data_IF_170123845475
#
_entry.id   IF_170123845475
#
_cell.length_a   1.000
_cell.length_b   1.000
_cell.length_c   1.000
_cell.angle_alpha   90.00
_cell.angle_beta   90.00
_cell.angle_gamma   90.00
#
_symmetry.space_group_name_H-M   'P 1'
#
loop_
_entity.id
_entity.type
_entity.pdbx_description
1 polymer ?
#
# COMPACT_ATOMS: atom_id res chain seq x y z
N UNK A 1 21.38 14.08 17.15
CA UNK A 1 22.30 13.82 15.71
C UNK A 1 21.05 14.10 14.56
N UNK A 2 20.87 14.45 13.33
CA UNK A 2 19.96 14.00 12.65
C UNK A 2 20.13 13.16 11.84
N UNK A 3 19.86 12.28 11.76
CA UNK A 3 20.41 11.35 10.75
C UNK A 3 20.24 11.41 9.72
N UNK A 4 21.12 11.16 8.64
CA UNK A 4 20.71 11.61 7.18
C UNK A 4 19.84 10.61 6.41
N UNK A 5 18.51 11.10 6.29
CA UNK A 5 17.33 9.63 6.03
C UNK A 5 17.56 9.54 4.36
N UNK A 6 18.31 8.10 4.37
CA UNK A 6 18.35 7.72 2.78
C UNK A 6 17.22 8.50 1.71
N UNK A 7 17.68 8.86 0.84
CA UNK A 7 16.93 9.74 -0.39
C UNK A 7 16.97 8.91 -1.39
N UNK A 8 15.43 8.84 -2.12
CA UNK A 8 15.98 8.06 -3.35
C UNK A 8 17.21 8.35 -4.92
N UNK A 9 17.71 8.01 -4.91
CA UNK A 9 18.66 8.27 -5.97
C UNK A 9 18.12 8.59 -7.47
N UNK A 10 16.65 7.98 -7.91
CA UNK A 10 15.67 8.86 -9.08
C UNK A 10 14.62 8.59 -8.93
N UNK A 11 13.56 9.41 -9.07
CA UNK A 11 12.24 9.63 -9.38
C UNK A 11 12.17 8.10 -10.02
N UNK A 12 12.34 7.32 -11.23
CA UNK A 12 12.05 6.43 -11.84
C UNK A 12 12.40 5.12 -10.71
N UNK A 13 13.21 4.77 -9.80
CA UNK A 13 13.82 4.18 -8.73
C UNK A 13 12.41 4.32 -8.13
N UNK A 14 11.82 5.19 -7.60
CA UNK A 14 10.79 5.04 -6.46
C UNK A 14 9.56 4.56 -6.76
N UNK A 15 8.80 4.44 -8.60
CA UNK A 15 8.08 4.82 -9.06
C UNK A 15 7.76 3.06 -9.55
N UNK A 16 9.46 2.65 -10.02
CA UNK A 16 9.21 1.14 -9.66
C UNK A 16 9.39 0.57 -8.73
N UNK A 17 9.84 0.61 -7.20
CA UNK A 17 9.85 -0.21 -6.32
C UNK A 17 8.14 0.25 -5.86
N UNK A 18 7.77 1.25 -5.88
CA UNK A 18 5.98 1.29 -5.14
C UNK A 18 5.10 0.73 -6.59
N UNK A 19 5.53 0.36 -7.94
CA UNK A 19 5.03 -0.23 -8.39
C UNK A 19 5.41 -2.12 -8.34
N UNK A 20 6.17 -2.57 -8.20
CA UNK A 20 6.74 -3.47 -7.62
C UNK A 20 6.08 -4.12 -6.23
N UNK A 21 5.88 -3.20 -5.47
CA UNK A 21 5.11 -3.48 -4.34
C UNK A 21 3.80 -3.66 -4.28
N UNK A 22 3.09 -2.71 -5.35
CA UNK A 22 1.69 -2.80 -5.46
C UNK A 22 1.27 -3.73 -6.75
N UNK A 23 1.76 -4.46 -7.63
CA UNK A 23 1.91 -5.89 -8.82
C UNK A 23 2.13 -7.11 -7.72
N UNK A 24 0.99 -7.72 -7.44
CA UNK A 24 1.09 -9.30 -6.32
C UNK A 24 0.57 -10.02 -6.67
N UNK A 25 0.66 -11.27 -6.51
CA UNK A 25 -0.17 -12.75 -7.06
C UNK A 25 -1.65 -12.67 -7.62
N UNK A 26 -1.93 -11.63 -6.38
CA UNK A 26 -3.87 -11.64 -6.05
C UNK A 26 -4.04 -10.62 -7.50
N UNK A 27 -2.70 -10.07 -8.31
CA UNK A 27 -3.20 -9.40 -9.63
C UNK A 27 -3.46 -11.09 -10.87
N UNK A 28 -2.55 -11.67 -10.41
CA UNK A 28 -2.48 -12.58 -11.55
C UNK A 28 -3.69 -13.25 -12.00
N UNK A 29 -4.43 -13.96 -10.93
CA UNK A 29 -5.15 -15.08 -10.89
C UNK A 29 -6.44 -14.43 -10.58
N UNK A 30 -6.73 -13.55 -8.88
CA UNK A 30 -7.93 -13.37 -8.34
C UNK A 30 -8.86 -12.27 -9.14
N UNK A 31 -7.36 -11.24 -9.73
CA UNK A 31 -8.35 -10.38 -10.59
C UNK A 31 -9.18 -11.52 -11.97
N UNK A 32 -8.05 -11.67 -12.46
CA UNK A 32 -9.08 -12.15 -14.14
C UNK A 32 -10.47 -13.46 -13.51
N UNK A 33 -9.89 -14.48 -12.34
CA UNK A 33 -11.12 -14.91 -11.85
C UNK A 33 -12.62 -14.38 -11.32
N UNK A 34 -12.36 -13.25 -10.78
CA UNK A 34 -13.72 -11.97 -9.95
C UNK A 34 -14.63 -11.78 -11.22
N UNK A 35 -13.30 -11.08 -12.46
CA UNK A 35 -13.10 -10.42 -13.72
C UNK A 35 -14.47 -11.38 -14.53
N UNK A 36 -14.06 -12.97 -14.56
CA UNK A 36 -14.82 -13.90 -15.71
C UNK A 36 -16.32 -13.73 -14.43
N UNK A 37 -16.06 -13.88 -13.24
CA UNK A 37 -17.51 -14.53 -12.33
C UNK A 37 -18.40 -13.29 -12.28
N UNK A 38 -17.88 -11.79 -12.49
CA UNK A 38 -18.72 -10.60 -12.10
C UNK A 38 -19.29 -9.71 -13.60
N UNK A 39 -19.42 -11.01 -14.53
CA UNK A 39 -19.82 -10.41 -15.74
C UNK A 39 -18.81 -9.37 -16.50
N UNK A 40 -17.32 -9.67 -16.17
CA UNK A 40 -16.09 -9.84 -17.45
C UNK A 40 -16.04 -8.15 -17.17
N UNK A 41 -16.45 -7.45 -18.69
CA UNK A 41 -16.01 -5.93 -19.10
C UNK A 41 -16.66 -5.30 -18.12
N UNK A 42 -18.32 -5.28 -18.00
CA UNK A 42 -18.73 -4.46 -16.98
C UNK A 42 -17.92 -4.49 -15.59
N UNK A 43 -17.65 -5.67 -14.94
CA UNK A 43 -16.85 -5.51 -14.02
C UNK A 43 -15.67 -4.96 -14.02
N UNK A 44 -14.85 -4.75 -14.55
CA UNK A 44 -13.99 -4.20 -15.32
C UNK A 44 -14.09 -2.82 -14.97
N UNK A 45 -15.22 -2.35 -15.62
CA UNK A 45 -15.62 -0.31 -15.79
C UNK A 45 -15.96 -0.20 -14.26
N UNK A 46 -16.64 -1.10 -13.76
CA UNK A 46 -16.95 -0.75 -12.17
C UNK A 46 -15.88 -0.81 -11.07
N UNK A 47 -14.84 -1.56 -11.69
CA UNK A 47 -13.67 -1.27 -10.83
C UNK A 47 -12.46 -0.31 -11.06
N UNK A 48 -12.62 -0.06 -12.11
CA UNK A 48 -11.43 1.13 -12.43
C UNK A 48 -12.51 2.56 -11.90
N UNK A 49 -13.45 3.17 -12.06
CA UNK A 49 -14.55 3.99 -11.40
C UNK A 49 -14.09 3.86 -9.76
N UNK A 50 -13.93 2.71 -9.00
CA UNK A 50 -13.72 2.94 -7.67
C UNK A 50 -12.37 2.86 -7.40
N UNK A 51 -11.24 2.44 -8.24
CA UNK A 51 -9.72 2.40 -8.09
C UNK A 51 -9.71 3.96 -8.23
N UNK A 52 -10.48 4.85 -9.12
CA UNK A 52 -10.36 6.29 -9.31
C UNK A 52 -10.62 6.76 -8.46
N UNK A 53 -11.75 7.02 -7.58
CA UNK A 53 -12.69 7.42 -6.72
C UNK A 53 -12.17 7.37 -5.31
N UNK A 54 -11.47 5.54 -5.19
CA UNK A 54 -11.00 5.70 -3.83
C UNK A 54 -9.24 5.16 -3.44
N UNK A 55 -8.75 4.21 -4.46
CA UNK A 55 -7.60 3.92 -4.53
C UNK A 55 -6.28 5.07 -4.93
N UNK A 56 -6.68 5.55 -5.82
CA UNK A 56 -5.76 6.87 -6.13
C UNK A 56 -5.55 8.16 -5.26
N UNK A 57 -7.03 8.79 -4.85
CA UNK A 57 -6.62 9.88 -3.60
C UNK A 57 -6.44 9.42 -2.34
N UNK A 58 -6.75 8.03 -1.89
CA UNK A 58 -5.59 6.99 -1.06
C UNK A 58 -4.10 7.01 -0.82
N UNK A 59 -3.76 6.56 -1.85
CA UNK A 59 -2.16 6.63 -2.27
C UNK A 59 -1.85 7.84 -2.47
N UNK A 60 -2.56 8.95 -3.39
CA UNK A 60 -2.07 10.19 -3.24
C UNK A 60 -1.72 10.83 -1.46
N UNK A 61 -2.80 10.50 -1.12
CA UNK A 61 -2.87 10.97 0.41
C UNK A 61 -1.66 10.38 1.65
N UNK A 62 -1.58 8.90 1.07
CA UNK A 62 -0.04 8.30 1.99
C UNK A 62 0.94 8.85 1.23
N UNK A 63 1.29 9.25 0.09
CA UNK A 63 2.35 9.81 -0.26
C UNK A 63 2.67 11.06 0.07
N UNK A 64 1.55 11.65 0.28
CA UNK A 64 1.87 13.45 0.93
C UNK A 64 1.98 13.41 1.95
N UNK A 65 1.63 12.45 3.13
CA UNK A 65 1.40 12.43 4.00
C UNK A 65 3.01 11.74 4.71
N UNK A 66 3.84 10.54 3.82
CA UNK A 66 4.75 10.34 4.13
C UNK A 66 5.68 11.35 3.87
N UNK A 67 5.46 12.41 2.74
CA UNK A 67 6.54 13.18 2.50
C UNK A 67 6.52 14.42 3.56
N UNK A 68 5.61 14.92 4.11
CA UNK A 68 5.17 15.99 4.65
C UNK A 68 6.11 15.74 6.07
N UNK A 69 5.88 14.68 6.82
CA UNK A 69 6.17 14.17 7.69
C UNK A 69 7.50 13.65 7.84
N UNK A 70 8.25 12.87 6.82
CA UNK A 70 9.17 12.49 6.68
C UNK A 70 9.65 11.57 8.26
N UNK A 71 8.63 10.59 8.11
CA UNK A 71 8.66 9.87 9.63
C UNK A 71 8.01 8.42 9.00
N UNK A 72 7.81 7.41 9.97
CA UNK A 72 7.15 5.90 9.81
C UNK A 72 5.96 6.43 9.95
N UNK A 73 4.65 5.51 9.85
CA UNK A 73 3.33 5.42 10.09
C UNK A 73 3.35 6.18 11.36
N UNK A 74 3.60 5.01 12.41
CA UNK A 74 3.60 5.97 13.61
C UNK A 74 3.81 6.93 14.19
N UNK A 75 4.83 7.51 13.86
CA UNK A 75 5.53 8.52 13.87
C UNK A 75 5.04 9.89 13.16
N UNK A 76 4.68 9.77 11.91
CA UNK A 76 3.59 10.91 11.02
C UNK A 76 2.56 10.58 12.02
N UNK A 77 1.43 10.31 12.36
CA UNK A 77 0.39 10.11 12.87
C UNK A 77 0.43 10.92 14.23
N UNK A 78 1.80 10.60 15.23
CA UNK A 78 2.10 11.67 16.22
C UNK A 78 1.98 12.65 15.91
N UNK A 79 3.34 13.31 14.75
CA UNK A 79 3.63 14.32 14.09
C UNK A 79 2.28 15.13 13.79
N UNK A 80 1.37 14.42 13.17
CA UNK A 80 -0.46 15.16 13.22
C UNK A 80 -1.16 15.41 14.52
N UNK A 81 -0.87 15.32 15.38
CA UNK A 81 -1.53 15.93 16.58
C UNK A 81 -2.75 14.30 17.07
N UNK A 82 -2.48 13.41 16.39
CA UNK A 82 -3.55 12.23 16.75
C UNK A 82 -3.67 11.79 17.71
N UNK A 83 -4.96 11.61 18.25
CA UNK A 83 -4.88 11.28 19.78
C UNK A 83 -4.12 9.88 19.90
N UNK A 84 -4.54 9.49 21.11
CA UNK A 84 -3.66 8.09 21.35
C UNK A 84 -4.31 6.67 20.75
N UNK A 85 -5.64 7.03 20.23
CA UNK A 85 -6.35 6.34 19.81
C UNK A 85 -6.23 5.96 18.31
N UNK A 86 -5.70 7.32 17.83
CA UNK A 86 -5.21 7.36 16.36
C UNK A 86 -4.11 6.85 15.45
N UNK A 87 -3.29 7.16 16.82
CA UNK A 87 -1.79 6.48 16.72
C UNK A 87 -1.89 5.04 16.85
N UNK A 88 -2.43 4.42 17.38
CA UNK A 88 -2.83 3.34 17.70
C UNK A 88 -3.83 2.42 16.54
N UNK A 89 -4.79 2.91 16.30
CA UNK A 89 -5.58 2.35 14.70
C UNK A 89 -5.23 2.56 13.64
N UNK A 90 -3.80 3.96 13.33
CA UNK A 90 -3.72 4.40 12.00
C UNK A 90 -2.18 4.07 12.00
N UNK A 91 -1.59 4.15 12.92
CA UNK A 91 -0.40 4.06 13.48
C UNK A 91 0.34 2.21 12.87
N UNK A 92 -0.35 1.60 14.32
CA UNK A 92 0.10 0.27 14.43
C UNK A 92 -0.32 -0.72 13.38
N UNK A 93 -2.22 -0.57 13.28
CA UNK A 93 -2.62 -1.39 13.00
C UNK A 93 -1.99 -1.70 11.44
N UNK A 94 -1.63 -0.68 10.61
CA UNK A 94 -1.50 -1.11 9.35
C UNK A 94 0.05 -2.38 9.20
N UNK A 95 0.80 -1.74 10.33
CA UNK A 95 2.20 -2.76 10.31
C UNK A 95 1.56 -4.03 10.77
N UNK A 96 0.90 -4.63 11.68
CA UNK A 96 0.47 -5.55 12.38
C UNK A 96 -0.11 -6.50 11.12
N UNK A 97 -1.15 -6.23 10.31
CA UNK A 97 -1.71 -6.38 9.29
C UNK A 97 -0.54 -6.84 8.19
N UNK A 98 0.50 -5.91 8.17
CA UNK A 98 1.72 -6.20 6.86
C UNK A 98 2.33 -7.28 7.14
N UNK A 99 2.85 -7.47 8.82
CA UNK A 99 3.27 -8.92 9.33
C UNK A 99 2.48 -9.75 8.84
N UNK A 100 1.42 -10.20 9.85
CA UNK A 100 0.10 -11.10 9.25
C UNK A 100 -0.18 -11.85 7.58
N UNK A 101 0.18 -10.48 6.59
CA UNK A 101 0.68 -10.77 5.44
C UNK A 101 1.43 -11.18 4.75
N UNK A 102 2.53 -10.97 5.62
CA UNK A 102 3.93 -11.56 5.01
C UNK A 102 4.20 -12.89 5.53
N UNK A 103 3.60 -13.50 6.30
CA UNK A 103 4.17 -14.31 6.80
C UNK A 103 3.21 -15.36 6.12
N UNK A 104 2.00 -15.83 5.35
CA UNK A 104 1.76 -16.20 4.84
C UNK A 104 1.86 -16.32 3.61
N UNK A 105 1.92 -15.04 2.73
CA UNK A 105 2.83 -14.53 1.14
C UNK A 105 4.21 -15.04 1.41
N UNK A 106 4.59 -15.48 2.23
CA UNK A 106 6.14 -15.59 1.92
C UNK A 106 6.48 -17.27 2.21
N UNK A 107 5.07 -17.89 2.47
CA UNK A 107 4.84 -19.19 1.69
C UNK A 107 4.40 -19.63 0.74
N UNK A 108 3.54 -19.10 0.33
CA UNK A 108 3.41 -19.31 -0.85
C UNK A 108 4.62 -18.94 -2.26
N UNK A 109 5.23 -17.51 -1.90
CA UNK A 109 6.13 -17.53 -2.55
C UNK A 109 7.59 -18.35 -2.77
N UNK A 110 7.45 -18.70 -1.39
CA UNK A 110 8.36 -20.31 -1.02
C UNK A 110 8.26 -21.21 -2.28
N UNK A 111 6.90 -21.64 -2.42
CA UNK A 111 5.87 -22.86 -3.11
C UNK A 111 6.35 -22.47 -4.61
N UNK A 112 6.80 -21.25 -5.12
CA UNK A 112 6.82 -20.52 -6.31
C UNK A 112 8.56 -20.75 -7.25
N UNK A 113 9.15 -21.15 -5.87
CA UNK A 113 10.88 -21.23 -6.14
C UNK A 113 10.67 -22.65 -6.35
#
# INVERSE_FOLDING_TARGET
MAENRGQWGSKFGFIMAAAGSAVGLGNIWRFPYLTGENGGAAFVLVYIFCVVLVAVPMLINEIALGRLTAKNPVGAIQRLGGSKLWVALVGFLPLIVTFVVLSYYSTIAGWTV
#
